data_IF_523675621575
#
_entry.id   IF_523675621575
#
_cell.length_a   1.000
_cell.length_b   1.000
_cell.length_c   1.000
_cell.angle_alpha   90.00
_cell.angle_beta   90.00
_cell.angle_gamma   90.00
#
_symmetry.space_group_name_H-M   'P 1'
#
loop_
_entity.id
_entity.type
_entity.pdbx_description
1 polymer ?
#
# COMPACT_ATOMS: atom_id res chain seq x y z
N UNK A 1 24.84 -15.99 -3.99
CA UNK A 1 24.42 -17.11 -3.99
C UNK A 1 23.61 -16.67 -5.72
N UNK A 2 23.54 -17.64 -6.65
CA UNK A 2 23.01 -17.50 -7.72
C UNK A 2 21.69 -17.19 -7.72
N UNK A 3 21.44 -16.25 -8.19
CA UNK A 3 19.36 -15.95 -8.26
C UNK A 3 19.00 -17.23 -8.92
N UNK A 4 17.77 -17.57 -8.18
CA UNK A 4 16.98 -18.41 -8.81
C UNK A 4 15.52 -17.74 -9.53
N UNK A 5 15.63 -17.82 -10.89
CA UNK A 5 14.93 -17.28 -11.84
C UNK A 5 13.61 -18.23 -11.88
N UNK A 6 12.41 -17.55 -12.06
CA UNK A 6 11.01 -18.04 -11.87
C UNK A 6 10.47 -16.83 -12.93
N UNK A 7 10.75 -17.57 -14.29
CA UNK A 7 10.24 -16.52 -15.41
C UNK A 7 8.86 -16.33 -15.99
N UNK A 8 7.83 -17.37 -15.12
CA UNK A 8 6.77 -17.58 -15.33
C UNK A 8 5.55 -17.13 -14.65
N UNK A 9 6.32 -16.70 -12.97
CA UNK A 9 5.84 -16.79 -12.48
C UNK A 9 4.92 -15.52 -12.12
N UNK A 10 3.71 -15.50 -12.00
CA UNK A 10 3.05 -13.78 -12.25
C UNK A 10 2.25 -13.82 -11.10
N UNK A 11 2.25 -14.58 -9.99
CA UNK A 11 1.39 -14.26 -8.36
C UNK A 11 2.27 -15.19 -7.53
N UNK A 12 2.45 -14.62 -6.41
CA UNK A 12 3.37 -15.06 -5.14
C UNK A 12 2.90 -14.58 -4.27
N UNK A 13 2.66 -15.59 -3.08
CA UNK A 13 2.81 -15.27 -1.67
C UNK A 13 3.33 -15.78 -0.57
N UNK A 14 3.92 -15.12 0.40
CA UNK A 14 5.22 -15.43 0.95
C UNK A 14 4.55 -15.25 2.68
N UNK A 15 4.34 -16.44 3.39
CA UNK A 15 4.61 -15.97 4.94
C UNK A 15 5.50 -16.20 5.36
N UNK A 16 6.22 -15.22 5.99
CA UNK A 16 7.48 -15.31 6.38
C UNK A 16 7.74 -15.06 8.01
N UNK A 17 8.24 -16.10 8.68
CA UNK A 17 8.25 -16.72 9.71
C UNK A 17 9.44 -16.53 10.43
N UNK A 18 11.03 -16.26 9.36
CA UNK A 18 11.98 -16.10 9.94
C UNK A 18 12.56 -15.27 8.49
N UNK A 19 13.76 -14.47 9.62
CA UNK A 19 14.39 -13.85 8.42
C UNK A 19 15.25 -14.06 7.32
N UNK A 20 15.87 -15.46 7.60
CA UNK A 20 16.39 -16.35 6.80
C UNK A 20 15.68 -16.42 5.25
N UNK A 21 13.99 -16.52 5.33
CA UNK A 21 13.69 -16.71 4.46
C UNK A 21 13.49 -15.40 3.71
N UNK A 22 13.51 -14.22 3.99
CA UNK A 22 13.32 -12.81 3.49
C UNK A 22 14.52 -12.65 2.61
N UNK A 23 15.89 -13.49 2.85
CA UNK A 23 16.85 -13.36 2.19
C UNK A 23 17.10 -14.17 0.48
N UNK A 24 16.19 -15.28 0.87
CA UNK A 24 15.62 -16.20 0.04
C UNK A 24 14.92 -15.40 -0.70
N UNK A 25 13.99 -14.27 -0.81
CA UNK A 25 12.90 -13.78 -1.43
C UNK A 25 13.97 -12.94 -2.49
N UNK A 26 14.94 -11.96 -1.81
CA UNK A 26 15.76 -11.79 -2.55
C UNK A 26 16.44 -12.03 -3.89
N UNK A 27 16.82 -13.02 -3.49
CA UNK A 27 17.63 -14.00 -4.68
C UNK A 27 16.71 -14.27 -5.70
N UNK A 28 15.10 -14.18 -5.39
CA UNK A 28 14.23 -14.90 -6.90
C UNK A 28 14.21 -13.80 -7.70
N UNK A 29 14.44 -13.70 -8.77
CA UNK A 29 14.36 -12.93 -10.25
C UNK A 29 12.57 -13.32 -10.50
N UNK A 30 11.80 -12.75 -10.57
CA UNK A 30 10.52 -13.04 -11.07
C UNK A 30 10.09 -11.46 -11.92
N UNK A 31 10.11 -11.77 -13.13
CA UNK A 31 10.11 -10.78 -14.14
C UNK A 31 8.98 -10.87 -14.61
N UNK A 32 8.09 -11.74 -14.65
CA UNK A 32 6.82 -11.50 -14.94
C UNK A 32 5.62 -11.55 -13.63
N UNK A 33 6.16 -10.91 -12.88
CA UNK A 33 5.32 -11.06 -11.39
C UNK A 33 4.44 -9.73 -11.32
N UNK A 34 3.02 -9.72 -11.35
CA UNK A 34 1.70 -9.19 -11.43
C UNK A 34 1.24 -8.50 -9.93
N UNK A 35 1.31 -9.81 -8.61
CA UNK A 35 0.48 -10.34 -7.86
C UNK A 35 1.58 -10.89 -6.57
N UNK A 36 1.98 -9.45 -5.50
CA UNK A 36 2.88 -10.21 -4.70
C UNK A 36 1.94 -9.80 -3.26
N UNK A 37 1.94 -11.27 -2.75
CA UNK A 37 1.50 -10.36 -1.09
C UNK A 37 2.84 -11.46 -0.36
N UNK A 38 2.60 -10.50 1.06
CA UNK A 38 3.58 -11.23 2.01
C UNK A 38 2.60 -10.26 3.03
N UNK A 39 3.00 -11.86 3.69
CA UNK A 39 2.39 -11.64 5.54
C UNK A 39 3.99 -11.92 6.22
N UNK A 40 4.60 -11.16 6.84
CA UNK A 40 5.69 -10.61 7.49
C UNK A 40 5.62 -10.29 9.13
N UNK A 41 6.54 -11.32 9.75
CA UNK A 41 7.08 -10.77 11.04
C UNK A 41 8.47 -10.43 11.20
N UNK A 42 9.02 -9.29 10.46
CA UNK A 42 10.53 -9.25 10.96
C UNK A 42 10.70 -7.86 10.25
N UNK A 43 11.90 -7.48 10.67
CA UNK A 43 12.44 -6.22 10.22
C UNK A 43 12.10 -5.36 8.73
N UNK A 44 11.90 -4.19 8.71
CA UNK A 44 11.86 -3.29 7.40
C UNK A 44 10.99 -3.39 5.89
N UNK A 45 10.20 -2.87 5.85
CA UNK A 45 9.46 -3.39 4.81
C UNK A 45 9.89 -3.27 3.67
N UNK A 46 10.47 -2.51 2.86
CA UNK A 46 11.64 -2.72 1.86
C UNK A 46 12.16 -3.97 1.51
N UNK A 47 12.57 -4.95 2.51
CA UNK A 47 13.37 -6.00 2.31
C UNK A 47 12.55 -7.54 2.18
N UNK A 48 11.70 -7.18 1.91
CA UNK A 48 10.43 -8.41 1.93
C UNK A 48 10.33 -8.36 0.46
N UNK A 49 10.50 -6.99 -0.51
CA UNK A 49 10.05 -6.64 -1.57
C UNK A 49 11.12 -7.43 -2.75
N UNK A 50 10.32 -8.47 -3.75
CA UNK A 50 10.48 -8.52 -4.71
C UNK A 50 11.83 -7.42 -5.56
N UNK A 51 13.43 -7.70 -5.65
CA UNK A 51 14.06 -7.05 -6.53
C UNK A 51 13.94 -6.60 -7.57
N UNK A 52 13.52 -7.56 -8.05
CA UNK A 52 13.17 -7.40 -9.92
C UNK A 52 11.80 -8.03 -10.62
N UNK A 53 10.84 -7.08 -10.23
CA UNK A 53 9.78 -7.50 -10.76
C UNK A 53 9.15 -6.43 -11.36
N UNK A 54 9.15 -5.58 -12.86
CA UNK A 54 8.46 -4.31 -13.12
C UNK A 54 7.69 -4.43 -13.70
N UNK A 55 6.67 -5.44 -13.50
CA UNK A 55 5.09 -5.76 -14.18
C UNK A 55 4.30 -5.82 -12.60
N UNK A 56 4.93 -5.69 -11.52
CA UNK A 56 4.28 -5.62 -10.32
C UNK A 56 3.40 -4.47 -10.43
N UNK A 57 1.94 -4.79 -10.06
CA UNK A 57 0.73 -3.71 -10.52
C UNK A 57 0.12 -4.28 -8.58
N UNK A 58 0.21 -5.12 -8.15
CA UNK A 58 -0.43 -5.37 -6.86
C UNK A 58 0.03 -5.83 -5.81
N UNK A 59 0.30 -4.94 -4.61
CA UNK A 59 0.73 -5.27 -3.54
C UNK A 59 0.16 -5.30 -2.10
N UNK A 60 0.22 -6.43 -1.48
CA UNK A 60 -0.32 -6.78 -0.47
C UNK A 60 0.56 -7.05 0.61
N UNK A 61 0.45 -6.42 1.68
CA UNK A 61 1.67 -6.49 3.33
C UNK A 61 0.89 -6.72 4.32
N UNK A 62 1.28 -7.58 5.02
CA UNK A 62 0.50 -7.88 6.47
C UNK A 62 1.67 -8.19 7.24
N UNK A 63 2.23 -6.63 8.09
CA UNK A 63 3.26 -6.75 9.32
C UNK A 63 2.82 -6.90 10.67
N UNK A 64 3.57 -8.11 11.03
CA UNK A 64 2.70 -8.29 12.34
C UNK A 64 4.05 -7.51 13.69
N UNK A 65 5.36 -7.57 13.22
CA UNK A 65 5.92 -6.71 14.38
C UNK A 65 7.62 -7.11 13.58
N UNK A 66 9.12 -5.83 13.14
CA UNK A 66 8.48 -4.72 14.40
C UNK A 66 7.96 -3.61 13.29
N UNK A 67 8.31 -2.13 14.33
CA UNK A 67 7.50 -1.01 13.56
C UNK A 67 8.36 -0.93 12.02
N UNK A 68 7.06 -0.29 11.29
CA UNK A 68 8.00 0.01 9.95
C UNK A 68 8.20 1.98 10.60
N UNK A 69 9.51 1.86 9.85
CA UNK A 69 10.44 3.10 10.22
C UNK A 69 9.28 4.31 9.18
N UNK A 70 9.24 5.61 9.47
CA UNK A 70 9.03 6.64 8.83
C UNK A 70 9.93 6.43 7.64
N UNK A 71 8.82 6.71 6.40
CA UNK A 71 9.86 6.57 4.95
C UNK A 71 9.97 5.13 4.47
N UNK A 72 9.42 4.20 5.37
CA UNK A 72 9.44 2.73 4.86
C UNK A 72 8.61 2.34 3.64
N UNK A 73 7.47 3.11 3.46
CA UNK A 73 6.41 2.59 2.71
C UNK A 73 6.72 3.65 1.46
N UNK A 74 7.31 5.16 1.74
CA UNK A 74 8.34 5.78 0.66
C UNK A 74 8.74 5.27 -0.14
N UNK A 75 9.76 4.44 0.13
CA UNK A 75 11.15 4.05 -0.24
C UNK A 75 10.54 2.37 -1.04
N UNK A 76 9.57 2.18 -0.62
CA UNK A 76 9.04 0.97 -1.03
C UNK A 76 8.01 1.43 -2.24
N UNK A 77 7.25 2.41 -2.34
CA UNK A 77 6.24 3.10 -3.46
C UNK A 77 7.55 3.36 -4.66
N UNK A 78 8.62 3.93 -4.47
CA UNK A 78 9.41 4.45 -5.01
C UNK A 78 9.89 2.95 -5.93
N UNK A 79 10.35 2.08 -4.92
CA UNK A 79 10.46 0.81 -5.99
C UNK A 79 9.51 0.26 -7.07
N UNK A 80 8.44 1.01 -6.34
CA UNK A 80 7.03 0.27 -7.59
C UNK A 80 6.05 1.62 -8.21
N UNK A 81 6.78 1.83 -8.81
CA UNK A 81 6.38 3.21 -9.57
C UNK A 81 4.89 2.74 -10.38
N UNK A 82 4.75 1.22 -11.29
CA UNK A 82 3.84 0.80 -11.47
C UNK A 82 2.68 0.15 -11.09
N UNK A 83 2.37 0.33 -9.51
CA UNK A 83 1.54 -0.28 -8.82
C UNK A 83 0.33 0.18 -8.65
N UNK A 84 -0.47 -0.25 -9.05
CA UNK A 84 -2.27 -0.01 -9.02
C UNK A 84 -2.87 -0.02 -8.35
N UNK A 85 -2.30 -0.77 -7.45
CA UNK A 85 -3.43 -1.43 -5.80
C UNK A 85 -1.94 -1.85 -5.17
N UNK A 86 -2.60 -1.08 -3.57
CA UNK A 86 -1.76 -1.59 -2.40
C UNK A 86 -2.80 -1.76 -1.42
N UNK A 87 -2.59 -2.74 -0.63
CA UNK A 87 -3.02 -3.21 0.79
C UNK A 87 -2.13 -3.38 1.95
N UNK A 88 -2.65 -2.19 2.85
CA UNK A 88 -1.02 -2.52 4.16
C UNK A 88 -2.22 -3.06 5.16
N UNK A 89 -1.71 -3.47 6.27
CA UNK A 89 -2.35 -4.29 7.21
C UNK A 89 -1.31 -3.98 8.31
N UNK A 90 -0.75 -3.22 8.58
CA UNK A 90 0.49 -3.16 9.48
C UNK A 90 -0.05 -2.55 10.76
N UNK A 91 0.84 -2.38 11.61
CA UNK A 91 0.40 -2.57 13.37
C UNK A 91 0.91 -0.51 13.34
N UNK A 92 1.33 -0.35 12.76
CA UNK A 92 2.04 1.33 12.65
C UNK A 92 2.18 2.45 11.65
N UNK A 93 2.65 3.29 12.20
CA UNK A 93 1.90 4.47 11.99
C UNK A 93 2.48 4.68 10.23
N UNK A 94 1.94 4.87 9.62
CA UNK A 94 1.93 5.60 8.38
C UNK A 94 2.23 7.33 8.43
N UNK A 95 3.26 7.53 8.21
CA UNK A 95 4.23 9.28 8.59
C UNK A 95 3.15 10.17 7.30
N UNK A 96 3.35 11.89 8.03
CA UNK A 96 2.87 12.62 6.98
C UNK A 96 3.55 12.54 5.81
N UNK A 97 4.69 12.26 6.04
CA UNK A 97 5.55 12.36 4.68
C UNK A 97 5.55 11.40 4.09
N UNK A 98 5.21 9.87 4.48
CA UNK A 98 4.57 8.58 3.58
C UNK A 98 3.30 9.59 2.49
N UNK A 99 1.81 10.13 3.33
CA UNK A 99 1.21 10.30 2.58
C UNK A 99 1.32 11.33 1.55
N UNK A 100 1.88 12.67 2.11
CA UNK A 100 2.33 13.71 0.92
C UNK A 100 3.12 13.65 -0.13
N UNK A 101 3.91 12.58 0.12
CA UNK A 101 4.38 12.30 -1.44
C UNK A 101 3.65 10.86 -2.29
N UNK A 102 2.47 11.16 -2.26
CA UNK A 102 1.34 10.47 -2.61
C UNK A 102 0.48 11.64 -3.51
N UNK A 103 0.62 12.83 -3.00
CA UNK A 103 0.15 14.25 -3.59
C UNK A 103 0.59 14.53 -4.77
N UNK A 104 0.41 14.49 -6.12
CA UNK A 104 0.60 15.48 -7.14
C UNK A 104 0.85 16.94 -6.82
N UNK A 105 2.63 17.10 -7.27
CA UNK A 105 2.92 18.73 -6.62
C UNK A 105 3.11 19.10 -8.34
N UNK A 106 3.10 20.39 -8.73
CA UNK A 106 3.29 21.11 -9.91
C UNK A 106 4.66 20.39 -10.29
N UNK A 107 4.73 19.98 -11.78
CA UNK A 107 5.77 19.34 -12.36
C UNK A 107 6.12 18.46 -12.09
N UNK A 108 5.81 17.44 -10.91
CA UNK A 108 6.31 16.32 -9.94
C UNK A 108 5.27 15.06 -10.14
N UNK A 109 5.44 13.79 -10.69
CA UNK A 109 4.74 12.75 -10.43
C UNK A 109 4.64 12.39 -8.75
N UNK A 110 3.54 12.22 -8.52
CA UNK A 110 3.90 11.56 -7.24
C UNK A 110 4.19 9.71 -7.01
N UNK A 111 4.37 9.30 -5.65
CA UNK A 111 5.12 8.24 -5.92
C UNK A 111 3.74 7.16 -6.22
N UNK A 112 3.68 6.22 -6.69
CA UNK A 112 3.27 5.14 -7.68
C UNK A 112 2.05 6.00 -8.41
N UNK A 113 2.58 6.81 -9.45
CA UNK A 113 1.35 7.37 -9.86
C UNK A 113 0.11 6.77 -10.67
N UNK A 114 0.58 5.29 -11.12
CA UNK A 114 -0.85 4.82 -11.04
C UNK A 114 -1.91 3.74 -10.09
N UNK A 115 -1.33 4.13 -8.77
CA UNK A 115 -2.34 3.98 -8.19
C UNK A 115 -3.76 4.19 -8.39
N UNK A 116 -4.34 3.21 -8.31
CA UNK A 116 -5.90 3.32 -8.40
C UNK A 116 -6.85 2.52 -7.27
N UNK A 117 -6.31 1.97 -6.27
CA UNK A 117 -6.86 1.23 -5.16
C UNK A 117 -5.93 1.20 -3.98
N UNK A 118 -6.34 1.80 -2.70
CA UNK A 118 -5.49 1.99 -1.46
C UNK A 118 -6.24 2.09 -0.70
N UNK A 119 -5.85 0.58 0.24
CA UNK A 119 -6.52 0.15 1.57
C UNK A 119 -5.41 0.03 2.71
N UNK A 120 -5.53 0.86 3.69
CA UNK A 120 -4.92 1.05 4.98
C UNK A 120 -6.08 0.47 5.96
N UNK A 121 -5.24 -0.73 7.13
CA UNK A 121 -6.01 -0.51 8.43
C UNK A 121 -5.30 0.63 9.64
N UNK A 122 -6.45 1.15 10.33
CA UNK A 122 -6.22 2.28 11.22
C UNK A 122 -4.92 1.85 12.15
N UNK A 123 -4.29 0.85 12.56
CA UNK A 123 -3.08 0.56 13.27
C UNK A 123 -1.98 1.71 12.88
N UNK A 124 -2.61 2.05 11.45
CA UNK A 124 -1.26 3.07 10.84
C UNK A 124 -1.55 4.24 11.15
N UNK A 125 -2.29 4.66 11.92
CA UNK A 125 -2.56 6.09 12.32
C UNK A 125 -2.43 6.73 13.61
N UNK A 126 -1.35 7.08 14.13
CA UNK A 126 -1.59 7.99 15.58
C UNK A 126 -2.02 9.46 15.63
N UNK A 127 -2.69 9.92 16.02
CA UNK A 127 -2.73 11.58 15.93
C UNK A 127 -1.66 12.50 15.19
N UNK A 128 -0.37 11.97 15.96
CA UNK A 128 0.54 12.74 16.16
C UNK A 128 1.88 12.79 14.37
N UNK A 129 1.11 11.61 14.11
CA UNK A 129 2.03 11.51 13.02
C UNK A 129 1.73 11.44 11.45
N UNK A 130 0.47 11.23 11.04
CA UNK A 130 -0.36 11.80 10.30
C UNK A 130 -1.43 13.04 10.45
N UNK A 131 -1.42 14.28 9.81
CA UNK A 131 -2.48 14.89 10.04
C UNK A 131 -3.31 14.61 9.39
N UNK A 132 -5.05 14.58 9.47
CA UNK A 132 -6.01 14.57 9.06
C UNK A 132 -6.16 15.43 7.17
N UNK A 133 -5.55 17.11 7.40
CA UNK A 133 -4.96 17.61 6.43
C UNK A 133 -4.51 16.73 5.01
N UNK A 134 -3.65 16.37 5.57
CA UNK A 134 -2.94 15.56 4.57
C UNK A 134 -3.39 14.56 4.03
N UNK A 135 -3.90 13.71 4.57
CA UNK A 135 -4.80 12.66 4.01
C UNK A 135 -5.98 13.13 3.29
N UNK A 136 -6.71 14.50 3.79
CA UNK A 136 -7.48 14.76 3.08
C UNK A 136 -7.24 15.42 1.54
N UNK A 137 -6.07 16.09 1.91
CA UNK A 137 -5.18 16.90 0.58
C UNK A 137 -5.10 15.80 -0.19
N UNK A 138 -3.95 14.61 0.16
CA UNK A 138 -3.86 13.33 -0.77
C UNK A 138 -5.23 12.67 -1.44
N UNK A 139 -6.31 12.34 -1.37
CA UNK A 139 -7.28 12.05 -1.56
C UNK A 139 -8.10 13.14 -2.56
N UNK A 140 -8.27 14.22 -2.05
CA UNK A 140 -8.51 15.09 -2.88
C UNK A 140 -7.68 15.30 -4.55
N UNK A 141 -6.81 15.06 -4.24
CA UNK A 141 -5.71 15.45 -5.36
C UNK A 141 -5.29 13.95 -6.44
N UNK A 142 -6.01 12.89 -5.41
CA UNK A 142 -5.68 11.85 -6.39
C UNK A 142 -7.24 11.13 -6.86
N UNK A 143 -8.30 11.83 -6.21
CA UNK A 143 -9.80 11.77 -6.70
C UNK A 143 -9.25 12.36 -7.77
N UNK A 144 -9.17 13.31 -7.91
CA UNK A 144 -9.40 14.74 -8.93
C UNK A 144 -8.74 14.64 -10.22
N UNK A 145 -7.82 14.20 -9.91
CA UNK A 145 -6.45 13.86 -10.56
C UNK A 145 -6.41 14.10 -11.98
N UNK A 146 -6.05 15.38 -12.72
CA UNK A 146 -5.88 15.51 -14.01
C UNK A 146 -4.46 15.71 -14.90
N UNK A 147 -3.96 15.25 -13.85
CA UNK A 147 -2.13 15.32 -14.24
C UNK A 147 -1.55 14.01 -15.02
N UNK A 148 -1.32 14.64 -15.96
CA UNK A 148 -1.04 13.36 -17.55
C UNK A 148 0.34 12.47 -16.73
N UNK A 149 0.08 11.41 -16.95
CA UNK A 149 0.51 10.29 -16.22
C UNK A 149 0.44 9.82 -14.62
N UNK A 150 -0.43 10.62 -14.37
CA UNK A 150 -1.14 10.29 -12.67
C UNK A 150 -2.75 9.46 -12.79
N UNK A 151 -2.94 8.10 -12.72
CA UNK A 151 -3.91 7.79 -12.85
C UNK A 151 -4.79 8.29 -11.44
N UNK A 152 -6.29 8.15 -11.83
CA UNK A 152 -7.42 8.95 -10.51
C UNK A 152 -7.66 7.63 -9.95
N UNK A 153 -7.88 7.88 -8.33
CA UNK A 153 -7.67 6.81 -7.88
C UNK A 153 -9.07 6.48 -7.65
N UNK A 154 -9.55 5.59 -7.96
CA UNK A 154 -11.09 5.20 -7.95
C UNK A 154 -11.59 4.46 -6.68
N UNK A 155 -10.93 3.79 -5.81
CA UNK A 155 -11.24 3.01 -4.01
C UNK A 155 -10.32 3.45 -3.25
N UNK A 156 -10.51 4.10 -2.33
CA UNK A 156 -9.78 4.50 -0.63
C UNK A 156 -10.88 3.14 0.50
N UNK A 157 -9.69 2.28 1.12
CA UNK A 157 -10.50 1.58 2.02
C UNK A 157 -9.89 1.91 3.35
N UNK A 158 -10.37 2.42 4.29
CA UNK A 158 -9.86 2.13 5.81
C UNK A 158 -10.70 1.89 6.63
N UNK A 159 -10.22 0.79 7.47
CA UNK A 159 -10.66 0.30 8.55
C UNK A 159 -10.03 0.17 9.74
N UNK A 160 -10.60 0.64 10.85
CA UNK A 160 -9.91 0.85 12.17
C UNK A 160 -9.94 -0.54 12.90
N UNK A 161 -9.01 -0.89 13.37
CA UNK A 161 -9.26 -1.60 14.46
C UNK A 161 -9.77 -1.37 15.94
N UNK A 162 -11.10 -2.58 16.26
CA UNK A 162 -12.12 -1.90 16.89
C UNK A 162 -11.74 -1.21 18.73
N UNK A 163 -9.87 -1.54 18.41
CA UNK A 163 -9.37 -1.35 19.83
C UNK A 163 -9.23 0.04 20.25
N UNK A 164 -8.68 0.93 18.54
CA UNK A 164 -8.46 1.99 18.73
C UNK A 164 -9.24 3.00 17.59
N UNK A 165 -10.17 3.51 17.96
CA UNK A 165 -11.80 4.21 17.72
C UNK A 165 -11.46 5.23 17.81
N UNK A 166 -10.09 5.67 16.44
CA UNK A 166 -10.52 7.23 15.30
C UNK A 166 -11.46 7.54 15.17
N UNK A 167 -12.90 7.90 16.23
CA UNK A 167 -14.26 8.01 15.36
C UNK A 167 -13.97 9.11 14.41
N UNK A 168 -13.33 10.29 15.13
CA UNK A 168 -13.13 11.25 13.73
C UNK A 168 -12.78 11.13 12.39
N UNK A 169 -11.66 10.45 12.61
CA UNK A 169 -11.24 10.16 10.96
C UNK A 169 -12.25 9.40 10.35
N UNK A 170 -12.82 8.48 10.78
CA UNK A 170 -13.93 7.78 9.99
C UNK A 170 -15.48 8.39 9.87
N UNK A 171 -15.53 9.66 10.48
CA UNK A 171 -16.43 10.73 10.54
C UNK A 171 -16.27 11.33 9.23
N UNK A 172 -14.73 11.98 9.56
CA UNK A 172 -14.55 12.64 8.46
C UNK A 172 -14.46 12.00 7.03
N UNK A 173 -13.83 10.85 6.74
CA UNK A 173 -13.51 10.43 5.60
C UNK A 173 -15.01 9.92 5.27
N UNK A 174 -16.13 9.35 5.94
CA UNK A 174 -17.27 9.83 5.42
C UNK A 174 -18.49 10.55 5.12
N UNK A 175 -17.92 12.03 5.58
CA UNK A 175 -18.37 12.99 5.24
C UNK A 175 -17.57 13.32 3.63
N UNK A 176 -16.67 13.58 3.54
CA UNK A 176 -15.73 13.50 2.18
C UNK A 176 -16.72 12.33 1.15
N UNK A 177 -16.52 11.19 1.57
CA UNK A 177 -17.68 10.55 0.50
C UNK A 177 -18.78 11.21 -0.02
N UNK A 178 -19.57 11.14 1.69
CA UNK A 178 -20.94 12.17 0.95
C UNK A 178 -21.33 13.19 0.11
N UNK A 179 -19.96 14.27 0.33
CA UNK A 179 -19.78 15.31 -0.50
C UNK A 179 -19.54 15.22 -1.92
N UNK A 180 -18.35 14.25 -2.23
CA UNK A 180 -17.92 14.39 -3.64
C UNK A 180 -18.41 13.04 -4.55
N UNK A 181 -18.92 11.64 -3.59
CA UNK A 181 -19.20 10.76 -4.50
C UNK A 181 -17.96 9.68 -4.52
N UNK A 182 -17.23 9.91 -3.78
CA UNK A 182 -16.02 9.11 -4.24
C UNK A 182 -16.24 7.64 -3.33
N UNK A 183 -15.58 6.59 -4.08
CA UNK A 183 -15.92 4.94 -3.62
C UNK A 183 -14.70 5.19 -2.55
N UNK A 184 -15.26 5.73 -0.97
CA UNK A 184 -14.43 5.48 0.15
C UNK A 184 -15.13 4.36 1.21
N UNK A 185 -14.81 3.59 1.46
CA UNK A 185 -15.24 2.17 2.27
C UNK A 185 -14.54 2.16 3.76
N UNK A 186 -15.20 2.24 5.21
CA UNK A 186 -14.59 2.66 6.37
C UNK A 186 -15.07 1.35 7.10
N UNK A 187 -14.65 0.82 8.34
CA UNK A 187 -15.12 0.13 9.27
C UNK A 187 -15.36 -1.00 7.88
N UNK A 188 -16.62 -1.71 8.63
CA UNK A 188 -17.22 -3.14 8.38
C UNK A 188 -17.37 -3.00 6.72
N UNK A 189 -17.05 -1.92 5.97
CA UNK A 189 -17.97 -2.06 4.49
C UNK A 189 -16.36 -2.15 3.88
N UNK A 190 -15.22 -2.40 4.70
CA UNK A 190 -13.85 -2.40 3.93
C UNK A 190 -13.87 -3.93 3.37
N UNK A 191 -13.43 -3.99 2.21
CA UNK A 191 -13.11 -5.56 2.43
C UNK A 191 -11.46 -5.63 2.05
N UNK A 192 -10.85 -5.93 3.29
CA UNK A 192 -9.24 -6.10 2.87
C UNK A 192 -9.22 -7.76 2.73
N UNK A 193 -8.25 -7.84 1.41
CA UNK A 193 -7.74 -8.93 0.89
C UNK A 193 -7.30 -9.94 2.07
N UNK A 194 -7.55 -11.21 2.18
CA UNK A 194 -6.55 -12.05 3.06
C UNK A 194 -5.53 -12.11 2.56
N UNK A 195 -4.29 -12.35 2.83
CA UNK A 195 -2.64 -12.12 2.08
C UNK A 195 -2.71 -13.03 1.43
N UNK A 196 -3.30 -14.37 1.10
CA UNK A 196 -3.27 -15.27 0.39
C UNK A 196 -3.93 -15.24 -0.44
N UNK A 197 -5.19 -14.35 -0.78
CA UNK A 197 -6.08 -14.35 -2.08
C UNK A 197 -5.10 -13.54 -2.80
N UNK A 198 -5.04 -14.10 -3.81
CA UNK A 198 -3.97 -14.10 -5.02
C UNK A 198 -5.26 -13.98 -6.36
N UNK A 199 -5.27 -12.77 -6.90
CA UNK A 199 -5.96 -13.01 -8.36
C UNK A 199 -5.09 -12.24 -9.09
N UNK A 200 -4.90 -13.03 -10.34
CA UNK A 200 -4.15 -12.38 -11.93
C UNK A 200 -5.12 -11.17 -12.63
N UNK A 201 -4.46 -9.81 -12.72
CA UNK A 201 -5.61 -9.07 -13.71
C UNK A 201 -6.04 -9.96 -14.91
N UNK A 202 -6.37 -10.27 -15.33
CA UNK A 202 -6.93 -10.20 -16.95
C UNK A 202 -6.64 -9.29 -17.71
N UNK A 203 -5.41 -9.82 -18.74
CA UNK A 203 -5.28 -8.85 -19.64
C UNK A 203 -6.14 -8.15 -20.63
#
# INVERSE_FOLDING_TARGET
>A
MNPVVLPNLRAASFHFTSPAVVDMVQHLEMPMLETFSIEYAFRQFQIGLPSSSPRLKILRAQLHYPPMNAGDLERALEMLPDLTEISIDVPHIISNGDVFRLIPVHDQLPLAPKLKIVRLLNRCFRHNSCEWRTLAAMLQARFQATMPGVSRLHTFEFSVDDRANDHNLTTALRTLRAQHHWDIRVDRECRFPAWDELYLTSV
#
